data_IF_452289721706
#
_entry.id   IF_452289721706
#
_cell.length_a   1.000
_cell.length_b   1.000
_cell.length_c   1.000
_cell.angle_alpha   90.00
_cell.angle_beta   90.00
_cell.angle_gamma   90.00
#
_symmetry.space_group_name_H-M   'P 1'
#
loop_
_entity.id
_entity.type
_entity.pdbx_description
1 polymer ?
#
# COMPACT_ATOMS: atom_id res chain seq x y z
N UNK A 1 6.99 13.63 -45.19
CA UNK A 1 8.27 12.75 -44.19
C UNK A 1 7.67 13.69 -42.49
N UNK A 2 8.40 12.24 -42.40
CA UNK A 2 8.23 11.81 -40.59
C UNK A 2 8.72 12.62 -39.78
N UNK A 3 8.30 13.65 -38.45
CA UNK A 3 9.01 14.06 -37.07
C UNK A 3 8.80 13.03 -36.42
N UNK A 4 9.88 12.68 -35.85
CA UNK A 4 10.21 11.92 -34.33
C UNK A 4 10.28 12.75 -33.85
N UNK A 5 9.61 12.53 -32.74
CA UNK A 5 10.18 12.86 -31.16
C UNK A 5 10.91 12.51 -30.47
N UNK A 6 12.00 12.45 -30.51
CA UNK A 6 13.12 11.53 -29.36
C UNK A 6 13.05 12.22 -28.05
N UNK A 7 11.71 11.58 -27.15
CA UNK A 7 12.09 11.57 -25.85
C UNK A 7 13.25 10.96 -25.04
N UNK A 8 13.97 11.86 -24.69
CA UNK A 8 15.16 11.47 -24.11
C UNK A 8 14.87 11.23 -22.03
N UNK A 9 14.71 9.78 -22.02
CA UNK A 9 14.55 9.58 -20.34
C UNK A 9 15.68 9.54 -19.58
N UNK A 10 16.50 10.93 -18.99
CA UNK A 10 17.30 10.70 -17.81
C UNK A 10 16.64 9.90 -16.92
N UNK A 11 17.46 8.76 -16.54
CA UNK A 11 17.68 7.72 -15.80
C UNK A 11 18.32 8.17 -14.26
N UNK A 12 18.85 9.32 -13.52
CA UNK A 12 19.43 9.55 -12.73
C UNK A 12 19.10 8.15 -11.71
N UNK A 13 20.54 7.31 -11.48
CA UNK A 13 21.00 6.30 -10.24
C UNK A 13 20.91 7.63 -9.51
N UNK A 14 20.26 6.88 -8.08
CA UNK A 14 21.08 7.89 -6.61
C UNK A 14 21.36 6.64 -6.36
N UNK A 15 22.73 6.84 -6.32
CA UNK A 15 23.33 5.40 -5.33
C UNK A 15 23.73 6.03 -4.00
N UNK A 16 23.05 5.87 -2.89
CA UNK A 16 23.61 6.07 -1.47
C UNK A 16 23.72 4.62 -0.80
N UNK A 17 25.36 5.41 -0.34
CA UNK A 17 26.20 4.35 0.47
C UNK A 17 25.89 3.81 1.53
N UNK A 18 26.53 2.53 1.32
CA UNK A 18 26.49 1.47 3.05
C UNK A 18 26.70 2.36 4.13
N UNK A 19 26.57 2.65 5.17
CA UNK A 19 27.34 3.53 6.07
C UNK A 19 26.91 2.64 7.50
N UNK A 20 27.96 1.70 7.64
CA UNK A 20 28.35 1.38 9.22
C UNK A 20 27.84 0.69 10.30
N UNK A 21 28.76 -0.25 10.81
CA UNK A 21 28.19 -1.36 11.31
C UNK A 21 27.57 -0.82 12.50
N UNK A 22 26.84 -1.73 13.49
CA UNK A 22 26.50 -1.48 14.97
C UNK A 22 27.13 -2.61 15.67
N UNK A 23 27.81 -2.13 16.63
CA UNK A 23 28.48 -2.98 17.50
C UNK A 23 27.64 -3.32 18.43
N UNK A 24 27.63 -5.13 18.83
CA UNK A 24 27.01 -5.87 19.58
C UNK A 24 27.43 -5.42 21.16
N UNK A 25 26.67 -4.99 22.09
CA UNK A 25 27.20 -5.02 23.75
C UNK A 25 26.30 -5.75 24.52
N UNK A 26 26.50 -6.70 24.03
CA UNK A 26 26.25 -7.73 25.04
C UNK A 26 26.29 -7.56 26.93
N UNK A 27 24.73 -6.90 27.28
CA UNK A 27 24.67 -6.75 28.58
C UNK A 27 24.00 -7.76 29.35
N UNK A 28 24.24 -8.50 30.35
CA UNK A 28 23.48 -9.74 30.97
C UNK A 28 22.86 -9.50 32.11
N UNK A 29 21.41 -9.45 32.23
CA UNK A 29 20.56 -8.84 32.98
C UNK A 29 19.58 -9.84 33.24
N UNK A 30 19.63 -11.20 34.06
CA UNK A 30 18.95 -12.18 34.61
C UNK A 30 17.86 -11.74 35.53
N UNK A 31 16.48 -11.90 34.28
CA UNK A 31 15.11 -12.01 34.76
C UNK A 31 14.46 -13.03 34.02
N UNK A 32 13.47 -13.40 34.50
CA UNK A 32 13.31 -14.72 33.97
C UNK A 32 11.89 -14.18 32.41
N UNK A 33 12.15 -15.27 31.52
CA UNK A 33 10.88 -15.58 30.32
C UNK A 33 9.96 -15.02 30.63
N UNK A 34 9.17 -14.45 29.38
CA UNK A 34 7.77 -15.11 28.81
C UNK A 34 8.40 -15.31 27.05
N UNK A 35 7.76 -16.35 26.62
CA UNK A 35 8.11 -16.78 25.66
C UNK A 35 6.84 -15.65 24.45
N UNK A 36 7.23 -15.18 23.98
CA UNK A 36 7.33 -14.97 22.23
C UNK A 36 8.04 -13.49 22.05
N UNK A 37 8.71 -13.22 20.74
CA UNK A 37 9.65 -11.73 20.70
C UNK A 37 8.65 -10.99 19.68
N UNK A 38 7.48 -10.52 20.12
CA UNK A 38 6.91 -9.62 19.59
C UNK A 38 8.17 -8.20 19.52
N UNK A 39 8.40 -7.90 18.09
CA UNK A 39 9.25 -6.89 18.16
C UNK A 39 8.97 -5.42 18.62
N UNK A 40 8.95 -4.84 19.59
CA UNK A 40 8.36 -3.62 20.26
C UNK A 40 9.20 -2.06 18.88
N UNK A 41 8.51 -1.90 18.16
CA UNK A 41 8.70 -0.57 17.62
C UNK A 41 8.43 0.31 18.29
N UNK A 42 9.58 1.07 18.85
CA UNK A 42 9.14 2.43 19.23
C UNK A 42 8.74 3.09 18.04
N UNK A 43 7.43 3.53 17.97
CA UNK A 43 6.56 4.79 17.24
C UNK A 43 5.73 5.20 17.96
N UNK A 44 6.44 6.59 19.10
CA UNK A 44 5.66 7.35 19.75
C UNK A 44 5.22 8.64 17.78
N UNK A 45 4.15 7.77 17.58
CA UNK A 45 3.11 8.91 16.00
C UNK A 45 2.19 8.89 16.71
N UNK A 46 1.65 9.82 17.43
CA UNK A 46 0.34 10.64 17.36
C UNK A 46 -0.72 9.20 16.95
N UNK A 47 -1.37 8.73 17.22
CA UNK A 47 -2.45 7.52 16.89
C UNK A 47 -3.82 8.62 17.05
N UNK A 48 -3.30 9.73 15.88
CA UNK A 48 -4.94 10.16 15.73
C UNK A 48 -5.63 9.51 15.19
N UNK A 49 -6.39 8.58 15.96
CA UNK A 49 -7.60 7.76 15.18
C UNK A 49 -8.60 8.81 14.85
N UNK A 50 -7.84 9.17 13.26
CA UNK A 50 -8.79 9.46 12.35
C UNK A 50 -9.92 8.54 12.01
N UNK A 51 -11.45 9.33 11.83
CA UNK A 51 -12.11 8.47 10.93
C UNK A 51 -11.48 7.67 9.48
N UNK A 52 -11.85 6.90 9.47
CA UNK A 52 -10.69 6.25 8.21
C UNK A 52 -12.02 6.56 7.53
N UNK A 53 -12.19 7.33 6.28
CA UNK A 53 -13.10 7.21 5.58
C UNK A 53 -12.23 7.54 4.32
N UNK A 54 -13.16 6.71 3.19
CA UNK A 54 -13.22 6.79 1.84
C UNK A 54 -12.74 7.81 0.52
N UNK A 55 -13.12 8.75 1.08
CA UNK A 55 -12.41 10.69 0.99
C UNK A 55 -10.92 10.87 1.45
N UNK A 56 -10.49 10.40 2.99
CA UNK A 56 -9.18 10.53 3.14
C UNK A 56 -7.93 9.73 2.59
N UNK A 57 -8.91 8.50 1.82
CA UNK A 57 -7.58 7.80 1.59
C UNK A 57 -7.58 8.22 -0.04
N UNK A 58 -8.59 8.48 -0.49
CA UNK A 58 -8.27 9.54 -2.01
C UNK A 58 -7.32 10.45 -1.82
N UNK A 59 -7.62 11.37 -1.04
CA UNK A 59 -6.52 12.27 -0.44
C UNK A 59 -5.44 12.00 -0.46
N UNK A 60 -5.08 10.84 0.22
CA UNK A 60 -3.33 10.28 0.92
C UNK A 60 -3.21 9.87 -0.30
N UNK A 61 -3.86 9.04 -1.53
CA UNK A 61 -3.34 8.36 -2.62
C UNK A 61 -2.98 10.09 -3.61
N UNK A 62 -3.64 10.93 -3.48
CA UNK A 62 -3.64 12.04 -4.65
C UNK A 62 -2.06 13.13 -3.96
N UNK A 63 -1.95 13.16 -2.86
CA UNK A 63 -0.88 13.97 -2.24
C UNK A 63 0.39 12.64 -2.36
N UNK A 64 0.35 11.57 -2.27
CA UNK A 64 1.57 10.60 -2.89
C UNK A 64 1.61 10.20 -4.04
N UNK A 65 1.11 11.41 -5.29
CA UNK A 65 1.15 11.23 -6.54
C UNK A 65 0.60 9.52 -7.18
N UNK A 66 -0.25 8.55 -6.14
CA UNK A 66 -1.40 8.08 -6.74
C UNK A 66 -2.46 8.70 -7.79
N UNK A 67 -2.42 9.35 -8.36
CA UNK A 67 -3.50 10.23 -8.74
C UNK A 67 -4.35 9.07 -9.63
N UNK A 68 -3.77 8.30 -10.37
CA UNK A 68 -4.71 7.67 -11.56
C UNK A 68 -5.56 6.29 -10.10
N UNK A 69 -5.33 5.82 -9.29
CA UNK A 69 -5.72 5.15 -8.48
C UNK A 69 -6.94 6.03 -7.63
N UNK A 70 -6.41 7.23 -7.03
CA UNK A 70 -7.23 8.18 -6.38
C UNK A 70 -8.64 7.93 -7.44
N UNK A 71 -8.30 8.62 -8.56
CA UNK A 71 -9.34 8.67 -9.57
C UNK A 71 -10.56 7.62 -9.88
N UNK A 72 -9.82 6.31 -10.27
CA UNK A 72 -10.39 5.20 -10.20
C UNK A 72 -11.49 5.14 -9.37
N UNK A 73 -11.03 5.11 -8.05
CA UNK A 73 -11.52 5.04 -6.78
C UNK A 73 -12.80 5.82 -6.76
N UNK A 74 -12.52 7.27 -6.72
CA UNK A 74 -13.34 8.30 -6.61
C UNK A 74 -14.65 8.12 -7.89
N UNK A 75 -14.45 7.41 -8.97
CA UNK A 75 -15.41 7.65 -9.82
C UNK A 75 -15.81 5.72 -9.78
N UNK A 76 -15.58 4.60 -8.66
CA UNK A 76 -15.64 3.15 -8.69
C UNK A 76 -15.59 2.64 -9.93
N UNK A 77 -14.56 3.00 -10.70
CA UNK A 77 -14.07 1.85 -11.95
C UNK A 77 -13.18 1.00 -11.26
N UNK A 78 -14.21 -0.28 -11.25
CA UNK A 78 -13.05 -1.12 -10.68
C UNK A 78 -12.43 -1.91 -11.35
N UNK A 79 -12.49 -2.38 -13.15
CA UNK A 79 -11.75 -2.64 -14.25
C UNK A 79 -11.29 -1.79 -14.54
N UNK A 80 -11.08 -0.35 -14.43
CA UNK A 80 -10.10 0.17 -13.94
C UNK A 80 -8.81 -0.09 -13.20
N UNK A 81 -9.13 -0.13 -12.18
CA UNK A 81 -8.63 -0.60 -10.84
C UNK A 81 -7.80 -2.08 -11.12
N UNK A 82 -8.70 -3.00 -10.95
CA UNK A 82 -7.97 -4.56 -12.08
C UNK A 82 -6.74 -4.35 -13.23
N UNK A 83 -6.92 -3.71 -14.04
CA UNK A 83 -5.64 -3.34 -15.04
C UNK A 83 -4.56 -2.64 -14.27
N UNK A 84 -4.54 -1.54 -13.57
CA UNK A 84 -3.78 -0.80 -12.85
C UNK A 84 -3.06 -1.60 -11.80
N UNK A 85 -3.57 -2.14 -11.35
CA UNK A 85 -2.77 -3.39 -10.44
C UNK A 85 -2.01 -4.28 -10.93
N UNK A 86 -3.00 -5.09 -12.19
CA UNK A 86 -1.80 -5.39 -12.63
C UNK A 86 -0.90 -5.31 -13.11
N UNK A 87 -0.75 -4.23 -13.51
CA UNK A 87 0.30 -3.11 -14.63
C UNK A 87 1.35 -2.53 -12.90
N UNK A 88 1.38 -2.70 -11.70
CA UNK A 88 2.44 -2.15 -10.94
C UNK A 88 3.46 -3.01 -10.71
N UNK A 89 4.65 -2.70 -10.65
CA UNK A 89 5.74 -3.13 -10.16
C UNK A 89 6.00 -3.76 -8.42
N UNK A 90 6.20 -4.93 -8.24
CA UNK A 90 6.58 -5.16 -6.83
C UNK A 90 7.60 -4.30 -5.77
N UNK A 91 7.67 -3.05 -6.37
CA UNK A 91 8.42 -2.04 -5.89
C UNK A 91 7.67 -1.05 -5.44
N UNK A 92 6.34 -0.55 -6.45
CA UNK A 92 5.61 0.32 -6.48
C UNK A 92 4.65 -0.15 -5.62
N UNK A 93 3.97 -1.32 -5.40
CA UNK A 93 2.66 -1.86 -4.69
C UNK A 93 3.62 -2.26 -3.19
N UNK A 94 5.05 -2.28 -2.82
CA UNK A 94 5.53 -1.59 -1.49
C UNK A 94 5.45 -0.49 -1.19
N UNK A 95 5.77 0.90 -2.23
CA UNK A 95 5.58 1.68 -1.71
C UNK A 95 4.05 2.04 -1.42
N UNK A 96 3.33 1.70 -1.87
CA UNK A 96 1.98 1.70 -1.62
C UNK A 96 1.24 1.25 -0.40
N UNK A 97 1.98 -0.55 0.28
CA UNK A 97 2.06 -0.31 1.65
C UNK A 97 2.76 0.25 2.44
N UNK A 98 3.68 1.28 2.52
CA UNK A 98 4.65 2.19 2.88
C UNK A 98 3.63 3.44 3.04
N UNK A 99 3.03 4.12 2.25
CA UNK A 99 2.16 5.04 1.85
C UNK A 99 0.64 4.82 2.77
N UNK A 100 0.40 3.91 2.84
CA UNK A 100 -1.06 3.17 3.76
C UNK A 100 -0.52 2.68 5.13
N UNK A 101 0.52 2.46 5.57
CA UNK A 101 1.18 2.10 6.93
C UNK A 101 1.29 3.65 7.33
N UNK A 102 2.00 4.61 6.44
CA UNK A 102 2.71 6.11 6.99
C UNK A 102 1.50 7.05 7.70
N UNK A 103 0.12 6.33 7.16
CA UNK A 103 -1.01 7.48 7.33
C UNK A 103 -2.22 7.04 7.74
N UNK A 104 -1.72 5.75 9.01
CA UNK A 104 -3.06 5.01 9.65
C UNK A 104 -3.30 4.27 9.60
N UNK A 105 -2.90 3.60 7.93
CA UNK A 105 -3.90 2.48 7.59
C UNK A 105 -3.03 1.29 7.73
N UNK A 106 -2.59 1.38 8.85
CA UNK A 106 -1.84 0.25 9.25
C UNK A 106 -2.31 -1.26 9.16
N UNK A 107 -3.28 -1.65 9.52
CA UNK A 107 -4.36 -2.76 9.56
C UNK A 107 -4.74 -3.08 8.30
N UNK A 108 -5.13 -2.12 7.13
CA UNK A 108 -5.07 -2.82 5.36
C UNK A 108 -3.61 -2.61 5.09
N UNK A 109 -2.02 -1.97 5.67
CA UNK A 109 -1.06 -2.01 5.20
C UNK A 109 -0.58 -3.64 5.12
N UNK A 110 -0.89 -4.17 6.94
CA UNK A 110 -0.54 -5.51 6.93
C UNK A 110 -1.16 -6.32 6.35
N UNK A 111 -2.84 -5.99 5.84
CA UNK A 111 -3.02 -6.75 5.14
C UNK A 111 -2.66 -7.32 3.57
N UNK A 112 -2.10 -5.74 2.91
CA UNK A 112 -1.46 -6.12 1.75
C UNK A 112 -0.40 -6.81 1.42
N UNK A 113 0.43 -6.60 2.78
CA UNK A 113 1.83 -7.46 3.03
C UNK A 113 1.69 -8.98 2.82
N UNK A 114 0.52 -9.24 3.69
CA UNK A 114 0.09 -11.02 3.81
C UNK A 114 -0.08 -11.92 2.64
N UNK A 115 -1.02 -10.89 2.22
CA UNK A 115 -1.64 -11.82 0.79
C UNK A 115 -0.94 -11.05 -0.28
N UNK A 116 0.07 -10.24 -0.12
CA UNK A 116 0.81 -10.24 -1.05
C UNK A 116 0.20 -9.28 -2.74
N UNK A 117 0.78 -9.04 -3.96
CA UNK A 117 0.05 -8.09 -4.49
C UNK A 117 -0.95 -9.42 -5.69
N UNK A 118 -0.51 -10.43 -5.74
CA UNK A 118 -1.43 -11.23 -6.46
C UNK A 118 -3.11 -11.42 -5.53
N UNK A 119 -2.70 -11.43 -4.26
CA UNK A 119 -3.64 -11.96 -3.58
C UNK A 119 -4.42 -10.91 -3.38
N UNK A 120 -4.15 -9.41 -3.04
CA UNK A 120 -4.89 -8.56 -3.18
C UNK A 120 -5.59 -8.23 -4.67
N UNK A 121 -4.65 -8.52 -5.95
CA UNK A 121 -5.64 -8.67 -7.47
C UNK A 121 -7.00 -9.64 -7.05
N UNK A 122 -6.75 -10.47 -6.86
CA UNK A 122 -7.58 -11.63 -6.67
C UNK A 122 -9.06 -11.36 -5.79
N UNK A 123 -8.46 -10.75 -4.37
CA UNK A 123 -9.24 -9.93 -3.70
C UNK A 123 -10.53 -9.36 -4.36
N UNK A 124 -9.82 -8.03 -4.97
CA UNK A 124 -10.46 -7.31 -5.81
C UNK A 124 -11.56 -7.51 -6.30
N UNK A 125 -11.05 -8.43 -7.79
CA UNK A 125 -11.83 -9.30 -8.59
C UNK A 125 -12.89 -9.84 -7.69
N UNK A 126 -12.64 -10.99 -6.99
CA UNK A 126 -13.91 -11.03 -5.73
C UNK A 126 -14.80 -9.99 -5.66
N UNK A 127 -14.87 -9.11 -4.72
CA UNK A 127 -15.65 -7.61 -4.26
C UNK A 127 -16.12 -7.52 -5.99
N UNK A 128 -15.88 -7.39 -6.95
CA UNK A 128 -16.02 -6.51 -8.22
C UNK A 128 -17.46 -8.19 -8.50
N UNK A 129 -17.18 -8.93 -7.92
CA UNK A 129 -17.93 -9.82 -8.49
C UNK A 129 -19.09 -10.00 -7.81
N UNK A 130 -18.75 -9.67 -6.41
CA UNK A 130 -19.65 -9.36 -5.37
C UNK A 130 -20.86 -8.50 -5.59
N UNK A 131 -19.89 -7.35 -5.87
CA UNK A 131 -20.94 -5.83 -5.90
C UNK A 131 -22.18 -6.31 -7.36
N UNK A 132 -21.61 -7.21 -8.07
CA UNK A 132 -22.50 -7.44 -9.63
C UNK A 132 -23.57 -8.01 -9.00
N UNK A 133 -23.37 -9.53 -8.18
CA UNK A 133 -24.05 -9.63 -7.50
C UNK A 133 -25.13 -9.79 -6.76
N UNK A 134 -25.26 -8.71 -5.64
CA UNK A 134 -25.85 -8.11 -4.74
C UNK A 134 -26.64 -6.96 -5.83
N UNK A 135 -26.49 -6.09 -6.66
CA UNK A 135 -27.30 -5.77 -7.83
C UNK A 135 -28.60 -6.43 -8.42
N UNK A 136 -28.63 -7.69 -8.60
CA UNK A 136 -29.53 -8.50 -8.92
C UNK A 136 -30.32 -8.85 -7.62
N UNK A 137 -30.17 -8.73 -6.35
CA UNK A 137 -31.01 -9.18 -5.60
C UNK A 137 -31.53 -8.30 -4.60
N UNK A 138 -31.38 -7.33 -4.33
CA UNK A 138 -31.89 -6.19 -3.73
C UNK A 138 -32.78 -5.25 -4.91
N UNK A 139 -33.34 -5.82 -5.94
CA UNK A 139 -34.53 -5.31 -6.52
C UNK A 139 -35.92 -5.88 -6.07
N UNK A 140 -35.99 -6.98 -5.14
CA UNK A 140 -37.37 -7.22 -4.83
C UNK A 140 -37.39 -7.72 -3.34
N UNK A 141 -37.83 -6.50 -2.79
CA UNK A 141 -38.43 -6.29 -2.30
C UNK A 141 -39.62 -4.72 -2.09
#
# INVERSE_FOLDING_TARGET
MRRKLLITVVLSVVLIGLIGGMALAKGTNSVALPKNPVNTVNQTKDIRQNNYGYENMIEIMKENGLTDMANLMEKGDFKGMDKLMENLSDADYQKMIKIMRDNGYGNMAAMMESIGKNGMIEMHKAMEGMHSWNSGMMGGF
#
